data_IF_646831326296
#
_entry.id   IF_646831326296
#
_cell.length_a   1.000
_cell.length_b   1.000
_cell.length_c   1.000
_cell.angle_alpha   90.00
_cell.angle_beta   90.00
_cell.angle_gamma   90.00
#
_symmetry.space_group_name_H-M   'P 1'
#
loop_
_entity.id
_entity.type
_entity.pdbx_description
1 polymer ?
#
# COMPACT_ATOMS: atom_id res chain seq x y z
N UNK A 1 -9.94 -30.58 -21.46
CA UNK A 1 -9.21 -31.08 -20.15
C UNK A 1 -9.35 -29.94 -19.24
N UNK A 2 -10.22 -30.15 -18.19
CA UNK A 2 -10.72 -28.85 -17.83
C UNK A 2 -10.85 -29.36 -16.11
N UNK A 3 -9.70 -28.57 -15.68
CA UNK A 3 -9.58 -29.19 -14.09
C UNK A 3 -10.28 -28.10 -13.14
N UNK A 4 -11.74 -28.58 -12.08
CA UNK A 4 -12.20 -27.30 -11.98
C UNK A 4 -11.78 -27.36 -10.05
N UNK A 5 -11.51 -26.26 -10.09
CA UNK A 5 -11.84 -24.96 -8.79
C UNK A 5 -12.94 -26.44 -7.58
N UNK A 6 -12.38 -26.14 -6.98
CA UNK A 6 -13.34 -26.40 -5.87
C UNK A 6 -12.90 -26.83 -4.02
N UNK A 7 -12.28 -25.79 -3.31
CA UNK A 7 -11.27 -26.19 -2.17
C UNK A 7 -11.83 -25.46 -0.90
N UNK A 8 -12.82 -24.85 -0.95
CA UNK A 8 -13.51 -24.35 0.65
C UNK A 8 -15.02 -24.51 0.70
N UNK A 9 -14.93 -25.62 1.46
CA UNK A 9 -16.27 -25.98 2.65
C UNK A 9 -15.67 -27.25 3.47
N UNK A 10 -14.93 -27.19 4.15
CA UNK A 10 -14.97 -27.61 5.65
C UNK A 10 -15.92 -27.09 6.72
N UNK A 11 -17.26 -27.72 6.74
CA UNK A 11 -17.31 -29.19 7.75
C UNK A 11 -17.08 -28.33 9.34
N UNK A 12 -18.22 -27.73 9.59
CA UNK A 12 -18.61 -27.50 11.24
C UNK A 12 -20.34 -28.27 11.34
N UNK A 13 -20.03 -29.85 11.32
CA UNK A 13 -20.92 -30.81 11.98
C UNK A 13 -20.53 -31.07 12.96
N UNK A 14 -21.18 -30.73 14.47
CA UNK A 14 -21.61 -31.57 15.19
C UNK A 14 -23.26 -31.14 15.87
N UNK A 15 -23.74 -32.07 15.34
CA UNK A 15 -25.13 -32.05 16.47
C UNK A 15 -24.57 -32.71 17.79
N UNK A 16 -25.75 -32.75 18.76
CA UNK A 16 -26.05 -33.40 19.74
C UNK A 16 -26.83 -32.21 20.56
N UNK A 17 -28.05 -32.27 20.80
CA UNK A 17 -28.87 -33.62 22.03
C UNK A 17 -28.81 -33.29 22.92
N UNK A 18 -30.02 -32.07 23.02
CA UNK A 18 -30.78 -32.68 24.55
C UNK A 18 -32.58 -31.90 24.65
N UNK A 19 -33.62 -32.35 24.52
CA UNK A 19 -34.63 -31.52 24.82
C UNK A 19 -35.64 -31.54 25.66
N UNK A 20 -36.85 -30.96 26.13
CA UNK A 20 -37.46 -30.74 27.09
C UNK A 20 -37.92 -30.28 28.04
N UNK A 21 -38.71 -28.89 28.72
CA UNK A 21 -39.76 -28.92 29.64
C UNK A 21 -38.89 -28.26 30.55
N UNK A 22 -39.44 -26.86 31.18
CA UNK A 22 -40.09 -26.63 32.23
C UNK A 22 -40.82 -25.01 31.96
N UNK A 23 -42.13 -24.95 32.84
CA UNK A 23 -42.04 -23.93 33.42
C UNK A 23 -42.61 -22.20 32.74
N UNK A 24 -43.67 -22.09 32.31
CA UNK A 24 -44.62 -21.04 32.35
C UNK A 24 -44.69 -20.68 33.67
N UNK A 25 -44.08 -19.13 34.05
CA UNK A 25 -44.67 -18.49 34.69
C UNK A 25 -44.33 -16.96 34.42
N UNK A 26 -45.73 -16.11 34.53
CA UNK A 26 -45.82 -14.68 33.79
C UNK A 26 -44.75 -13.71 35.02
N UNK A 27 -44.36 -13.10 33.86
CA UNK A 27 -43.72 -11.41 34.83
C UNK A 27 -43.99 -10.54 33.49
N UNK A 28 -45.40 -9.74 33.66
CA UNK A 28 -45.05 -8.84 33.04
C UNK A 28 -44.07 -8.02 33.33
N UNK A 29 -43.24 -7.62 32.40
CA UNK A 29 -42.12 -6.23 32.65
C UNK A 29 -43.15 -5.09 32.35
N UNK A 30 -42.83 -4.37 33.23
CA UNK A 30 -43.01 -2.93 32.49
C UNK A 30 -42.43 -2.39 31.71
N UNK A 31 -43.51 -1.45 30.96
CA UNK A 31 -42.80 -1.00 29.22
C UNK A 31 -41.02 -0.84 29.13
N UNK A 32 -40.65 -1.94 28.73
CA UNK A 32 -38.97 -1.47 28.17
C UNK A 32 -39.95 0.01 26.85
N UNK A 33 -39.34 0.97 27.62
CA UNK A 33 -39.38 2.14 26.86
C UNK A 33 -38.02 1.85 26.00
N UNK A 34 -38.13 1.72 24.45
CA UNK A 34 -37.43 1.21 23.36
C UNK A 34 -36.33 2.44 24.11
N UNK A 35 -35.05 2.01 24.68
CA UNK A 35 -33.73 3.16 24.65
C UNK A 35 -33.56 3.22 23.19
N UNK A 36 -33.72 4.26 22.47
CA UNK A 36 -33.13 4.01 21.71
C UNK A 36 -31.21 4.33 21.89
N UNK A 37 -30.37 3.48 21.55
CA UNK A 37 -29.42 3.70 21.62
C UNK A 37 -28.68 5.09 20.64
N UNK A 38 -28.19 5.78 21.41
CA UNK A 38 -27.45 6.62 20.41
C UNK A 38 -27.18 6.48 18.93
N UNK A 39 -27.22 6.66 18.06
CA UNK A 39 -26.94 6.13 16.85
C UNK A 39 -25.52 6.63 16.71
N UNK A 40 -24.83 6.30 16.67
CA UNK A 40 -22.96 6.12 16.88
C UNK A 40 -22.85 6.47 15.41
N UNK A 41 -22.97 7.56 14.81
CA UNK A 41 -22.74 7.30 13.35
C UNK A 41 -21.16 7.23 13.05
N UNK A 42 -20.70 6.89 11.66
CA UNK A 42 -19.40 6.27 11.68
C UNK A 42 -18.67 8.23 11.39
N UNK A 43 -17.24 8.12 11.60
CA UNK A 43 -16.60 9.47 11.29
C UNK A 43 -16.17 9.51 9.76
N UNK A 44 -16.26 8.34 9.11
CA UNK A 44 -15.68 8.45 7.54
C UNK A 44 -17.04 7.57 6.97
N UNK A 45 -17.27 7.95 5.81
CA UNK A 45 -18.35 7.72 4.85
C UNK A 45 -17.45 7.12 3.75
N UNK A 46 -17.60 6.00 3.11
CA UNK A 46 -16.97 6.15 1.58
C UNK A 46 -17.63 6.98 0.59
N UNK A 47 -17.30 7.78 0.06
CA UNK A 47 -18.02 8.36 -1.13
C UNK A 47 -18.74 6.94 -2.33
N UNK A 48 -19.96 7.15 -2.40
CA UNK A 48 -20.73 6.52 -3.29
C UNK A 48 -21.12 7.74 -4.54
N UNK A 49 -20.23 7.18 -5.81
CA UNK A 49 -20.90 8.23 -7.16
C UNK A 49 -22.72 7.91 -7.08
N UNK A 50 -22.91 9.23 -7.24
CA UNK A 50 -24.35 9.46 -7.20
C UNK A 50 -25.34 9.09 -6.02
N UNK A 51 -24.88 8.50 -4.62
CA UNK A 51 -25.59 9.01 -3.80
C UNK A 51 -26.09 10.43 -3.05
N UNK A 52 -26.67 10.42 -2.47
CA UNK A 52 -27.23 12.32 -2.08
C UNK A 52 -26.40 11.88 -0.79
N UNK A 53 -26.18 13.62 -0.53
CA UNK A 53 -25.14 13.96 0.69
C UNK A 53 -25.64 13.32 1.80
N UNK A 54 -24.89 12.39 2.49
CA UNK A 54 -25.50 12.57 3.88
C UNK A 54 -25.79 13.46 4.99
N UNK A 55 -26.72 13.28 5.81
CA UNK A 55 -27.35 14.86 6.80
C UNK A 55 -25.76 14.39 7.68
N UNK A 56 -25.86 15.95 8.00
CA UNK A 56 -24.29 16.06 8.65
C UNK A 56 -22.76 16.25 7.87
N UNK A 57 -22.70 15.15 6.92
CA UNK A 57 -21.43 14.83 6.45
C UNK A 57 -21.07 16.53 5.48
N UNK A 58 -19.50 16.45 5.23
CA UNK A 58 -18.93 17.04 4.29
C UNK A 58 -17.91 16.23 3.44
N UNK A 59 -18.17 17.14 2.17
CA UNK A 59 -17.04 16.42 1.04
C UNK A 59 -15.79 16.56 1.42
N UNK A 60 -14.79 15.50 1.93
CA UNK A 60 -13.07 16.05 1.74
C UNK A 60 -12.75 15.10 0.86
N UNK A 61 -11.52 16.10 0.12
CA UNK A 61 -10.61 15.70 -0.41
C UNK A 61 -9.59 14.97 0.18
N UNK A 62 -9.25 13.63 0.44
CA UNK A 62 -8.22 13.33 1.17
C UNK A 62 -6.79 12.42 -0.02
N UNK A 63 -5.32 12.88 0.44
CA UNK A 63 -4.12 12.09 -0.66
C UNK A 63 -4.70 10.69 -0.09
N UNK A 64 -4.28 10.15 -1.11
CA UNK A 64 -4.49 8.19 -1.27
C UNK A 64 -2.68 7.86 -0.89
N UNK A 65 -2.56 8.29 0.70
CA UNK A 65 -1.58 7.76 1.17
C UNK A 65 -1.68 6.40 0.87
N UNK A 66 -2.01 5.12 1.43
CA UNK A 66 -1.76 4.45 1.03
C UNK A 66 -1.30 3.55 -0.10
N UNK A 67 -1.89 3.94 -1.23
CA UNK A 67 -1.27 3.83 -2.55
C UNK A 67 0.09 4.31 -2.40
N UNK A 68 0.34 5.42 -1.79
CA UNK A 68 1.71 5.81 -2.06
C UNK A 68 2.61 5.31 -1.31
N UNK A 69 2.50 5.01 -0.11
CA UNK A 69 3.18 3.74 1.02
C UNK A 69 3.47 2.34 0.17
N UNK A 70 2.75 1.76 -1.04
CA UNK A 70 2.38 0.45 -1.34
C UNK A 70 3.77 0.66 -2.95
N UNK A 71 3.36 1.78 -3.36
CA UNK A 71 3.97 2.26 -4.33
C UNK A 71 5.68 2.48 -4.22
N UNK A 72 5.74 3.60 -3.19
CA UNK A 72 7.34 3.12 -2.57
C UNK A 72 8.07 2.05 -2.02
N UNK A 73 6.92 1.01 -1.25
CA UNK A 73 7.50 -0.28 -1.08
C UNK A 73 8.04 -1.06 -1.83
N UNK A 74 6.90 -1.09 -2.82
CA UNK A 74 7.44 -2.20 -4.33
C UNK A 74 8.90 -1.52 -4.64
N UNK A 75 8.44 -0.16 -5.20
CA UNK A 75 9.85 0.23 -5.86
C UNK A 75 11.53 0.04 -5.19
N UNK A 76 10.97 0.63 -3.81
CA UNK A 76 11.74 0.86 -2.87
C UNK A 76 12.87 -0.96 -2.44
N UNK A 77 11.59 -1.59 -2.59
CA UNK A 77 12.15 -3.29 -2.44
C UNK A 77 12.95 -4.01 -3.39
N UNK A 78 12.15 -3.47 -4.51
CA UNK A 78 12.87 -4.06 -5.62
C UNK A 78 14.26 -3.76 -5.82
N UNK A 79 13.96 -2.45 -6.10
CA UNK A 79 15.77 -1.27 -6.22
C UNK A 79 16.96 -1.65 -5.30
N UNK A 80 16.57 -1.87 -3.96
CA UNK A 80 17.08 -2.53 -3.20
C UNK A 80 17.50 -3.82 -3.43
N UNK A 81 16.49 -4.68 -3.36
CA UNK A 81 17.27 -6.16 -4.11
C UNK A 81 18.11 -6.20 -5.48
N UNK A 82 17.56 -5.59 -6.62
CA UNK A 82 18.59 -4.79 -7.58
C UNK A 82 20.02 -4.59 -7.13
N UNK A 83 20.39 -3.60 -6.38
CA UNK A 83 21.68 -2.92 -5.55
C UNK A 83 22.36 -3.90 -5.19
N UNK A 84 21.46 -5.05 -4.36
CA UNK A 84 22.24 -6.22 -3.53
C UNK A 84 22.74 -6.98 -4.19
N UNK A 85 21.99 -7.43 -5.82
CA UNK A 85 22.24 -8.26 -6.72
C UNK A 85 23.45 -7.88 -7.75
N UNK A 86 23.31 -6.18 -8.03
CA UNK A 86 24.46 -6.14 -8.65
C UNK A 86 25.88 -5.82 -7.37
N UNK A 87 25.62 -5.76 -5.86
CA UNK A 87 27.09 -5.68 -5.71
C UNK A 87 27.58 -7.32 -5.17
N UNK A 88 26.57 -7.98 -5.28
CA UNK A 88 26.85 -9.67 -5.09
C UNK A 88 27.43 -9.65 -6.52
N UNK A 89 27.21 -9.90 -7.62
CA UNK A 89 27.98 -9.82 -9.06
C UNK A 89 29.14 -9.40 -9.64
N UNK A 90 29.07 -8.15 -8.76
CA UNK A 90 30.49 -7.25 -9.22
C UNK A 90 31.33 -7.53 -8.38
N UNK A 91 31.33 -9.10 -7.11
CA UNK A 91 32.22 -8.91 -6.26
C UNK A 91 32.66 -10.64 -6.30
N UNK A 92 31.85 -11.09 -7.82
CA UNK A 92 32.33 -12.63 -7.76
C UNK A 92 33.53 -12.65 -8.85
N UNK A 93 34.51 -13.63 -8.73
CA UNK A 93 35.68 -14.21 -9.24
C UNK A 93 34.87 -14.72 -10.67
N UNK A 94 35.44 -14.34 -11.96
CA UNK A 94 34.99 -14.28 -13.19
C UNK A 94 33.98 -13.68 -13.52
N UNK A 95 33.12 -12.67 -12.96
CA UNK A 95 32.43 -11.98 -13.83
C UNK A 95 32.99 -10.45 -14.14
N UNK A 96 32.41 -10.02 -15.15
CA UNK A 96 32.50 -8.48 -15.66
C UNK A 96 32.28 -7.53 -14.62
N UNK A 97 32.39 -6.52 -14.35
CA UNK A 97 32.02 -6.19 -12.80
C UNK A 97 30.69 -4.98 -14.00
N UNK A 98 31.68 -4.34 -14.73
CA UNK A 98 31.21 -3.54 -16.32
C UNK A 98 29.59 -3.93 -16.35
N UNK A 99 29.60 -5.40 -16.82
CA UNK A 99 28.37 -5.74 -17.24
C UNK A 99 27.35 -5.43 -16.17
N UNK A 100 27.30 -5.42 -15.07
CA UNK A 100 26.50 -5.39 -13.51
C UNK A 100 26.13 -3.88 -13.09
N UNK A 101 27.16 -2.61 -13.45
CA UNK A 101 27.14 -1.57 -12.79
C UNK A 101 26.28 -0.76 -13.20
N UNK A 102 25.46 -1.34 -14.07
CA UNK A 102 24.17 -0.08 -14.74
C UNK A 102 23.08 -0.37 -13.78
N UNK A 103 22.88 -1.61 -13.34
CA UNK A 103 22.20 -2.39 -12.10
C UNK A 103 22.04 -1.12 -10.59
N UNK A 104 23.08 -0.13 -10.56
CA UNK A 104 23.15 0.64 -9.50
C UNK A 104 21.82 1.91 -9.74
N UNK A 105 21.84 1.77 -11.42
CA UNK A 105 20.65 2.79 -11.71
C UNK A 105 19.15 2.43 -11.83
N UNK A 106 18.17 3.09 -11.02
CA UNK A 106 17.30 2.82 -10.36
C UNK A 106 16.25 2.54 -12.12
N UNK A 107 15.65 1.97 -12.41
CA UNK A 107 14.19 1.76 -13.22
C UNK A 107 15.21 1.90 -14.52
N UNK A 108 16.02 2.11 -15.40
CA UNK A 108 17.07 2.40 -16.31
C UNK A 108 17.98 1.06 -16.48
N UNK A 109 18.58 0.95 -14.92
CA UNK A 109 19.48 -0.55 -14.71
C UNK A 109 19.30 -1.65 -15.08
N UNK A 110 18.15 -2.41 -14.62
CA UNK A 110 17.76 -3.83 -15.58
C UNK A 110 17.83 -3.69 -17.09
N UNK A 111 16.99 -2.74 -17.51
CA UNK A 111 16.84 -3.08 -19.21
C UNK A 111 18.29 -2.48 -19.82
N UNK A 112 19.26 -1.35 -19.31
CA UNK A 112 20.72 -1.36 -19.69
C UNK A 112 21.23 -2.71 -19.61
N UNK A 113 21.63 -3.29 -18.63
CA UNK A 113 22.23 -4.47 -18.08
C UNK A 113 22.01 -5.31 -18.61
N UNK A 114 20.72 -5.72 -18.98
CA UNK A 114 20.36 -6.74 -20.64
C UNK A 114 21.08 -6.70 -21.44
N UNK A 115 20.55 -4.74 -21.98
CA UNK A 115 20.87 -4.58 -23.73
C UNK A 115 22.68 -4.62 -23.80
N UNK A 116 23.65 -4.10 -22.76
CA UNK A 116 25.33 -3.84 -22.87
C UNK A 116 25.47 -5.52 -22.20
N UNK A 117 25.29 -5.97 -21.20
CA UNK A 117 26.26 -7.25 -20.90
C UNK A 117 25.90 -8.60 -21.61
N UNK A 118 27.19 -9.04 -21.92
CA UNK A 118 27.48 -10.02 -22.67
C UNK A 118 26.58 -11.19 -22.47
N UNK A 119 26.77 -11.53 -20.72
CA UNK A 119 26.13 -12.93 -20.42
C UNK A 119 24.80 -12.54 -19.61
N UNK A 120 24.13 -11.72 -19.84
CA UNK A 120 22.94 -11.30 -18.98
C UNK A 120 21.89 -11.10 -19.75
N UNK A 121 21.98 -10.83 -21.46
CA UNK A 121 21.10 -10.67 -21.83
C UNK A 121 20.16 -12.02 -23.09
N UNK A 122 19.59 -11.72 -23.98
CA UNK A 122 18.73 -12.67 -24.76
C UNK A 122 19.31 -13.02 -26.10
N UNK A 123 20.92 -13.07 -25.64
CA UNK A 123 22.01 -12.82 -26.72
C UNK A 123 22.49 -14.69 -26.82
N UNK A 124 23.52 -14.95 -27.75
CA UNK A 124 23.83 -15.99 -28.10
C UNK A 124 24.68 -16.69 -26.88
N UNK A 125 25.26 -15.93 -26.28
CA UNK A 125 25.75 -15.86 -24.82
C UNK A 125 25.12 -15.63 -24.11
N UNK A 126 24.05 -14.90 -23.61
CA UNK A 126 23.45 -14.60 -22.51
C UNK A 126 22.59 -15.61 -21.51
N UNK A 127 22.58 -15.14 -20.50
CA UNK A 127 21.32 -16.09 -19.60
C UNK A 127 19.92 -15.44 -19.42
N UNK A 128 19.45 -16.24 -20.56
CA UNK A 128 17.90 -16.20 -20.68
C UNK A 128 16.91 -16.11 -19.21
N UNK A 129 17.46 -16.50 -17.92
CA UNK A 129 17.18 -16.72 -16.87
C UNK A 129 17.15 -15.07 -16.24
N UNK A 130 18.69 -15.20 -16.19
CA UNK A 130 19.15 -13.63 -15.43
C UNK A 130 18.50 -12.59 -16.16
N UNK A 131 18.13 -12.51 -17.90
CA UNK A 131 17.74 -11.62 -18.94
C UNK A 131 16.15 -11.67 -18.24
N UNK A 132 15.20 -12.55 -18.21
CA UNK A 132 14.06 -12.82 -17.33
C UNK A 132 14.36 -11.82 -16.11
N UNK A 133 14.86 -12.11 -15.08
CA UNK A 133 15.07 -12.02 -13.77
C UNK A 133 14.99 -10.54 -13.78
N UNK A 134 15.92 -9.83 -14.63
CA UNK A 134 15.83 -8.42 -14.84
C UNK A 134 14.77 -7.70 -15.32
N UNK A 135 14.24 -8.16 -16.39
CA UNK A 135 13.18 -8.16 -16.97
C UNK A 135 11.73 -7.63 -16.06
N UNK A 136 11.75 -8.76 -14.92
CA UNK A 136 11.03 -8.77 -14.08
C UNK A 136 11.17 -7.30 -13.21
N UNK A 137 12.06 -7.77 -12.87
CA UNK A 137 12.67 -6.33 -11.64
C UNK A 137 12.18 -5.09 -12.53
N UNK A 138 13.17 -4.69 -13.60
CA UNK A 138 12.93 -3.44 -14.16
C UNK A 138 11.38 -3.38 -14.27
N UNK A 139 10.60 -4.41 -14.82
CA UNK A 139 8.60 -3.91 -14.80
C UNK A 139 8.24 -3.41 -13.39
N UNK A 140 8.56 -4.30 -12.41
CA UNK A 140 8.71 -4.02 -11.11
C UNK A 140 8.96 -3.12 -10.46
N UNK A 141 9.90 -2.37 -10.77
CA UNK A 141 10.46 -1.09 -10.21
C UNK A 141 9.59 0.06 -11.08
N UNK A 142 9.19 -0.01 -12.36
CA UNK A 142 9.17 0.94 -12.92
C UNK A 142 6.95 1.08 -13.05
N UNK A 143 6.53 -0.15 -12.87
CA UNK A 143 5.62 -0.54 -11.85
C UNK A 143 5.31 0.31 -10.30
N UNK A 144 6.20 -0.02 -9.25
CA UNK A 144 6.05 0.40 -8.15
C UNK A 144 6.51 2.11 -8.41
N UNK A 145 7.32 2.52 -9.32
CA UNK A 145 7.76 4.28 -9.36
C UNK A 145 6.19 4.47 -9.85
N UNK A 146 5.58 3.97 -10.69
CA UNK A 146 4.19 4.85 -11.34
C UNK A 146 3.14 4.53 -9.87
N UNK A 147 2.73 3.61 -9.44
CA UNK A 147 2.46 3.05 -8.27
C UNK A 147 2.27 4.99 -7.31
N UNK A 148 3.68 4.96 -7.16
CA UNK A 148 4.41 5.94 -6.26
C UNK A 148 3.46 7.28 -6.59
N UNK A 149 3.80 7.63 -7.75
CA UNK A 149 3.48 8.78 -8.21
C UNK A 149 2.35 9.04 -8.28
N UNK A 150 1.10 8.16 -9.18
CA UNK A 150 -0.05 7.41 -8.93
C UNK A 150 -0.47 8.33 -7.65
N UNK A 151 -0.46 7.45 -6.93
CA UNK A 151 -0.41 7.59 -4.83
C UNK A 151 -0.26 9.21 -4.59
N UNK A 152 0.49 9.61 -4.92
CA UNK A 152 1.07 11.16 -4.71
C UNK A 152 0.04 12.38 -5.38
N UNK A 153 -0.74 11.93 -6.26
CA UNK A 153 -1.20 12.78 -7.58
C UNK A 153 -2.57 12.60 -7.39
N UNK A 154 -3.44 11.23 -6.97
CA UNK A 154 -4.80 10.75 -6.64
C UNK A 154 -5.22 11.51 -5.38
N UNK A 155 -5.99 11.82 -5.51
CA UNK A 155 -7.00 12.72 -4.25
C UNK A 155 -8.41 11.29 -4.08
N UNK A 156 -8.60 11.01 -3.06
CA UNK A 156 -10.04 10.40 -3.25
C UNK A 156 -11.10 10.93 -2.42
N UNK A 157 -12.53 10.46 -3.09
CA UNK A 157 -13.50 11.60 -1.91
C UNK A 157 -14.24 10.88 -0.74
N UNK A 158 -13.92 11.36 0.10
CA UNK A 158 -14.92 10.86 1.55
C UNK A 158 -15.61 11.61 1.90
N UNK A 159 -16.94 11.35 2.74
CA UNK A 159 -17.90 12.01 2.97
C UNK A 159 -17.08 11.90 5.03
N UNK A 160 -16.81 13.09 5.15
CA UNK A 160 -16.54 13.21 6.72
C UNK A 160 -17.75 14.06 7.39
N UNK A 161 -17.57 13.44 8.90
CA UNK A 161 -18.95 13.97 9.49
C UNK A 161 -18.80 15.45 9.88
N UNK A 162 -19.55 16.36 9.62
CA UNK A 162 -19.53 17.81 10.15
C UNK A 162 -19.32 18.34 11.32
N UNK A 163 -19.14 17.80 12.50
CA UNK A 163 -18.84 17.81 13.91
C UNK A 163 -17.71 17.68 13.95
N UNK A 164 -16.42 17.51 13.48
CA UNK A 164 -15.54 16.94 13.34
C UNK A 164 -14.51 18.17 12.99
N UNK A 165 -13.55 18.97 13.87
CA UNK A 165 -13.37 19.94 13.38
C UNK A 165 -12.36 19.68 12.05
N UNK A 166 -11.80 20.74 11.42
CA UNK A 166 -10.82 20.44 9.99
C UNK A 166 -9.42 20.25 10.81
N UNK A 167 -8.74 19.43 10.88
CA UNK A 167 -7.47 19.25 10.91
C UNK A 167 -6.89 19.96 9.58
N UNK A 168 -6.35 21.29 9.58
CA UNK A 168 -5.69 21.61 8.09
C UNK A 168 -5.21 20.73 7.74
N UNK A 169 -4.86 20.23 6.44
CA UNK A 169 -4.47 19.17 6.11
C UNK A 169 -2.89 20.01 5.96
N UNK A 170 -2.56 21.14 5.95
CA UNK A 170 -1.18 21.79 6.66
C UNK A 170 -0.80 21.29 8.07
N UNK A 171 -1.66 21.08 9.14
CA UNK A 171 -1.01 20.82 9.95
C UNK A 171 -0.83 19.01 10.15
N UNK A 172 -1.33 18.22 9.40
CA UNK A 172 -0.85 17.00 9.20
C UNK A 172 0.51 16.98 8.41
N UNK A 173 0.27 17.60 7.51
CA UNK A 173 1.34 17.60 6.77
C UNK A 173 2.62 18.55 7.05
N UNK A 174 3.96 17.82 7.61
CA UNK A 174 5.41 18.37 7.83
C UNK A 174 5.06 19.63 9.64
N UNK A 175 5.88 19.23 10.14
CA UNK A 175 6.46 20.43 11.40
C UNK A 175 7.57 21.02 10.37
N UNK A 176 6.69 22.25 9.99
CA UNK A 176 7.79 22.79 8.92
C UNK A 176 8.91 23.25 9.90
N UNK A 177 10.02 22.46 8.91
CA UNK A 177 11.44 22.65 9.60
C UNK A 177 11.89 24.40 9.38
N UNK A 178 12.03 25.17 10.21
CA UNK A 178 12.58 26.40 10.58
C UNK A 178 14.03 26.26 9.72
N UNK A 179 14.47 26.55 8.52
CA UNK A 179 15.46 26.57 7.79
C UNK A 179 16.05 27.60 7.96
N UNK A 180 17.41 28.01 9.07
CA UNK A 180 18.22 29.05 9.13
C UNK A 180 19.20 29.16 8.76
N UNK A 181 19.22 29.98 7.24
CA UNK A 181 20.52 29.74 6.25
C UNK A 181 21.39 31.62 7.49
N UNK A 182 22.53 31.41 8.14
CA UNK A 182 23.35 32.77 8.14
C UNK A 182 24.43 32.67 7.92
N UNK A 183 25.53 33.49 7.78
CA UNK A 183 26.66 33.80 7.02
C UNK A 183 28.03 32.57 8.21
N UNK A 184 27.64 32.32 8.86
CA UNK A 184 28.23 31.08 9.88
C UNK A 184 27.92 29.53 9.64
N UNK A 185 26.59 29.42 8.90
CA UNK A 185 25.91 27.93 9.18
C UNK A 185 24.29 27.77 9.08
N UNK A 186 24.06 26.26 8.73
CA UNK A 186 22.64 26.17 8.41
C UNK A 186 22.38 25.62 9.37
N UNK A 187 21.06 25.72 10.20
CA UNK A 187 20.44 25.06 10.92
C UNK A 187 18.85 24.62 10.94
N UNK A 188 18.55 23.45 11.10
CA UNK A 188 16.98 23.05 11.32
C UNK A 188 16.55 23.14 12.35
N UNK A 189 15.55 23.63 12.47
CA UNK A 189 14.54 23.26 13.99
C UNK A 189 13.46 22.65 13.71
N UNK A 190 13.36 21.06 14.58
CA UNK A 190 12.10 20.57 14.40
C UNK A 190 11.57 21.25 15.93
N UNK A 191 10.04 21.41 15.85
CA UNK A 191 9.14 21.17 16.89
C UNK A 191 8.13 19.83 16.72
N UNK A 192 8.69 19.07 17.91
CA UNK A 192 7.76 17.70 17.90
C UNK A 192 6.54 18.19 18.96
#
# INVERSE_FOLDING_TARGET
MVVPVQVIRRFVSMAGLLPALAALTALTLPGVASAQEPVVLPRTLPFLDKAPPPPGYRLEMRPNTTMSVVGASIFGGAYVSSVLLAGTLVTVEGNNPEDWAALFAPIVGPFVTMGTGEDVGFGPRGNATAAVLLLVDGVTQVTGAALFIAGLMTDHKIWVRGDIPLKPQAERATPVPELMIGLRGAGLRMRF
#
